data_IF_957629721478
#
_entry.id   IF_957629721478
#
_cell.length_a   1.000
_cell.length_b   1.000
_cell.length_c   1.000
_cell.angle_alpha   90.00
_cell.angle_beta   90.00
_cell.angle_gamma   90.00
#
_symmetry.space_group_name_H-M   'P 1'
#
loop_
_entity.id
_entity.type
_entity.pdbx_description
1 polymer ?
#
# COMPACT_ATOMS: atom_id res chain seq x y z
N UNK A 1 28.85 -12.78 -0.10
CA UNK A 1 27.14 -12.54 -0.56
C UNK A 1 27.15 -12.09 0.50
N UNK A 2 26.92 -10.99 2.23
CA UNK A 2 26.50 -10.92 3.40
C UNK A 2 25.14 -11.02 3.20
N UNK A 3 24.98 -11.88 4.23
CA UNK A 3 23.35 -11.93 5.02
C UNK A 3 23.38 -10.43 5.56
N UNK A 4 22.74 -9.96 4.97
CA UNK A 4 22.40 -8.43 5.33
C UNK A 4 21.24 -8.45 6.69
N UNK A 5 20.59 -9.53 6.49
CA UNK A 5 19.41 -10.11 7.79
C UNK A 5 20.05 -9.95 9.00
N UNK A 6 21.38 -11.17 8.80
CA UNK A 6 22.08 -10.85 10.22
C UNK A 6 22.42 -9.04 11.19
N UNK A 7 22.98 -8.31 10.33
CA UNK A 7 22.72 -7.16 11.20
C UNK A 7 21.29 -6.64 11.73
N UNK A 8 20.27 -7.09 11.95
CA UNK A 8 19.21 -6.77 12.79
C UNK A 8 19.43 -6.73 13.98
N UNK A 9 19.74 -7.83 14.70
CA UNK A 9 20.34 -7.53 16.33
C UNK A 9 21.27 -6.65 16.58
N UNK A 10 21.98 -6.14 15.46
CA UNK A 10 23.40 -5.11 15.72
C UNK A 10 22.74 -3.77 15.73
N UNK A 11 21.48 -3.58 14.80
CA UNK A 11 21.09 -2.23 14.50
C UNK A 11 19.89 -1.67 15.44
N UNK A 12 19.38 -3.00 16.27
CA UNK A 12 18.65 -2.39 17.42
C UNK A 12 18.68 -2.33 18.51
N UNK A 13 20.42 -2.98 18.98
CA UNK A 13 21.28 -2.53 20.21
C UNK A 13 22.51 -1.27 19.47
N UNK A 14 21.85 -0.57 18.94
CA UNK A 14 22.86 0.36 18.05
C UNK A 14 24.89 0.34 17.92
N UNK A 15 25.15 -1.26 17.51
CA UNK A 15 26.02 -1.38 18.07
C UNK A 15 26.70 -1.48 16.37
N UNK A 16 26.27 -1.15 15.12
CA UNK A 16 26.43 -0.37 14.22
C UNK A 16 27.35 0.47 13.71
N UNK A 17 28.38 0.48 13.02
CA UNK A 17 28.50 1.79 12.15
C UNK A 17 27.84 2.58 11.77
N UNK A 18 28.15 3.50 11.63
CA UNK A 18 26.80 4.98 10.90
C UNK A 18 27.18 4.38 9.35
N UNK A 19 27.97 3.91 8.74
CA UNK A 19 28.40 3.19 7.27
C UNK A 19 27.08 1.80 7.06
N UNK A 20 27.38 1.24 8.03
CA UNK A 20 26.53 -0.32 8.11
C UNK A 20 25.05 0.31 8.81
N UNK A 21 24.77 1.01 9.79
CA UNK A 21 23.23 1.70 9.53
C UNK A 21 22.62 2.12 8.31
N UNK A 22 23.51 2.95 7.86
CA UNK A 22 22.69 3.39 6.14
C UNK A 22 22.73 2.17 5.62
N UNK A 23 23.46 1.81 5.54
CA UNK A 23 23.46 0.32 4.81
C UNK A 23 21.99 -0.62 4.94
N UNK A 24 22.24 -0.81 6.33
CA UNK A 24 21.24 -1.59 6.67
C UNK A 24 19.56 -0.89 6.70
N UNK A 25 19.45 0.53 6.85
CA UNK A 25 18.12 0.95 6.52
C UNK A 25 17.67 1.03 4.89
N UNK A 26 18.83 1.01 3.98
CA UNK A 26 18.54 0.93 3.07
C UNK A 26 17.81 -0.65 2.47
N UNK A 27 18.45 -1.86 3.01
CA UNK A 27 18.17 -3.27 3.21
C UNK A 27 16.49 -3.32 3.89
N UNK A 28 16.46 -2.17 4.85
CA UNK A 28 15.02 -2.45 5.22
C UNK A 28 14.09 -2.08 5.06
N UNK A 29 14.26 -0.67 4.15
CA UNK A 29 13.22 -0.67 2.86
C UNK A 29 12.84 -1.42 1.88
N UNK A 30 13.20 -2.69 1.73
CA UNK A 30 13.50 -3.48 0.52
C UNK A 30 13.14 -4.99 0.97
N UNK A 31 12.89 -5.38 2.41
CA UNK A 31 13.07 -7.01 3.13
C UNK A 31 12.16 -7.01 4.21
N UNK A 32 11.02 -7.49 3.39
CA UNK A 32 9.36 -7.62 4.20
C UNK A 32 9.84 -8.65 5.77
N UNK A 33 10.81 -9.68 5.23
CA UNK A 33 11.07 -10.46 6.77
C UNK A 33 12.08 -9.08 7.54
N UNK A 34 12.77 -8.48 7.55
CA UNK A 34 13.64 -7.56 8.65
C UNK A 34 12.92 -6.65 8.77
N UNK A 35 11.64 -6.30 7.83
CA UNK A 35 10.23 -5.50 8.44
C UNK A 35 9.38 -5.84 9.38
N UNK A 36 9.07 -7.12 9.14
CA UNK A 36 8.22 -8.12 10.30
C UNK A 36 8.87 -8.58 11.23
N UNK A 37 10.37 -8.82 11.75
CA UNK A 37 10.79 -9.20 12.79
C UNK A 37 10.73 -8.16 13.58
N UNK A 38 11.24 -7.07 12.89
CA UNK A 38 11.53 -5.62 13.77
C UNK A 38 10.08 -4.93 14.14
N UNK A 39 9.25 -5.08 13.47
CA UNK A 39 8.05 -5.05 14.07
C UNK A 39 7.41 -5.89 15.55
N UNK A 40 7.93 -7.49 15.26
CA UNK A 40 7.70 -8.17 16.34
C UNK A 40 8.08 -7.99 17.40
N UNK A 41 9.53 -7.48 17.24
CA UNK A 41 10.31 -7.55 18.31
C UNK A 41 10.31 -6.15 18.75
N UNK A 42 9.22 -4.73 18.29
CA UNK A 42 9.03 -3.76 19.26
C UNK A 42 7.83 -3.86 19.80
N UNK A 43 7.31 -5.28 19.68
CA UNK A 43 5.65 -5.05 20.09
C UNK A 43 6.10 -6.41 21.50
N UNK A 44 6.87 -7.06 21.39
CA UNK A 44 7.77 -7.98 22.64
C UNK A 44 8.22 -6.92 23.73
N UNK A 45 9.07 -5.55 23.02
CA UNK A 45 9.71 -4.68 24.02
C UNK A 45 8.80 -3.73 24.78
N UNK A 46 7.73 -3.50 23.69
CA UNK A 46 6.33 -2.76 24.59
C UNK A 46 6.14 -3.75 25.70
N UNK A 47 5.76 -4.76 25.40
CA UNK A 47 4.96 -5.86 26.79
C UNK A 47 6.15 -5.52 27.80
N UNK A 48 7.30 -5.85 27.35
CA UNK A 48 8.30 -5.73 28.52
C UNK A 48 8.52 -4.26 29.47
N UNK A 49 8.23 -3.51 28.81
CA UNK A 49 8.31 -1.95 29.83
C UNK A 49 6.83 -2.27 30.94
N UNK A 50 6.42 -2.82 30.66
CA UNK A 50 5.04 -2.55 31.78
C UNK A 50 5.33 -3.48 32.91
N UNK A 51 6.64 -4.69 32.72
CA UNK A 51 6.89 -4.55 33.95
C UNK A 51 7.96 -4.15 34.80
N UNK A 52 8.11 -3.39 34.40
CA UNK A 52 9.27 -2.08 35.23
C UNK A 52 8.52 -0.79 35.76
N UNK A 53 9.27 -1.04 37.34
CA UNK A 53 9.11 0.06 38.17
C UNK A 53 9.09 1.65 37.78
N UNK A 54 8.05 2.56 38.10
CA UNK A 54 8.48 3.31 37.22
C UNK A 54 9.08 4.17 38.41
N UNK A 55 10.01 5.06 38.16
CA UNK A 55 11.09 6.13 38.37
C UNK A 55 10.92 7.41 38.14
N UNK A 56 10.06 8.40 38.87
CA UNK A 56 9.72 9.71 38.55
C UNK A 56 11.23 9.85 38.57
N UNK A 57 10.91 10.84 36.95
CA UNK A 57 11.90 11.57 36.27
C UNK A 57 12.24 12.81 36.75
N UNK A 58 13.15 13.48 36.75
CA UNK A 58 13.72 15.13 37.39
C UNK A 58 12.81 16.15 36.93
N UNK A 59 11.94 17.01 37.40
CA UNK A 59 11.26 17.77 37.12
C UNK A 59 12.07 19.16 36.14
N UNK A 60 13.33 19.16 35.97
CA UNK A 60 14.00 19.76 35.14
C UNK A 60 14.10 19.04 33.67
N UNK A 61 14.03 18.20 33.58
CA UNK A 61 14.52 17.60 32.34
C UNK A 61 13.82 17.46 31.39
N UNK A 62 12.23 17.75 31.74
CA UNK A 62 11.07 17.99 30.66
C UNK A 62 11.32 19.53 30.16
N UNK A 63 11.81 20.53 30.76
CA UNK A 63 12.23 21.79 30.91
C UNK A 63 13.21 21.63 29.80
N UNK A 64 14.36 21.00 29.75
CA UNK A 64 15.24 20.91 29.19
C UNK A 64 15.48 20.32 27.81
N UNK A 65 14.43 19.37 27.84
CA UNK A 65 14.42 18.69 26.71
C UNK A 65 13.49 19.66 25.58
N UNK A 66 12.30 20.63 26.09
CA UNK A 66 11.61 21.35 25.64
C UNK A 66 12.47 22.53 24.71
N UNK A 67 13.06 23.06 25.59
CA UNK A 67 14.45 23.94 25.67
C UNK A 67 14.97 23.83 24.41
N UNK A 68 15.77 22.29 24.70
CA UNK A 68 16.51 21.92 23.36
C UNK A 68 15.99 21.96 21.85
N UNK A 69 14.13 21.68 21.77
CA UNK A 69 13.81 21.68 20.56
C UNK A 69 13.20 22.96 20.05
N UNK A 70 12.98 23.66 21.08
CA UNK A 70 12.33 25.86 20.90
C UNK A 70 13.81 26.67 20.51
N UNK A 71 14.96 25.88 20.96
CA UNK A 71 16.12 26.80 20.76
C UNK A 71 16.45 26.84 19.62
N UNK A 72 16.47 25.79 18.72
CA UNK A 72 16.58 25.86 17.43
C UNK A 72 16.25 26.96 16.34
N UNK A 73 14.99 27.77 16.92
CA UNK A 73 14.28 28.61 16.11
C UNK A 73 14.61 29.83 16.07
N UNK A 74 15.69 30.31 16.75
CA UNK A 74 16.28 31.66 17.62
C UNK A 74 17.18 31.64 17.68
N UNK A 75 18.01 31.56 16.41
CA UNK A 75 19.29 31.95 15.53
C UNK A 75 18.66 32.79 14.44
N UNK A 76 18.77 34.14 14.85
CA UNK A 76 18.84 35.08 13.64
C UNK A 76 17.39 36.01 13.19
N UNK A 77 17.06 37.21 14.27
CA UNK A 77 16.72 38.44 13.39
C UNK A 77 17.94 39.39 13.74
N UNK A 78 19.05 39.28 13.57
CA UNK A 78 20.27 40.66 13.46
C UNK A 78 20.17 41.32 12.45
N UNK A 79 19.45 42.48 12.57
CA UNK A 79 19.08 43.48 11.78
C UNK A 79 20.76 43.55 11.52
N UNK A 80 21.02 43.10 9.61
CA UNK A 80 22.31 43.27 9.01
C UNK A 80 22.06 44.83 7.62
N UNK A 81 22.54 45.85 8.92
CA UNK A 81 22.77 47.15 7.98
C UNK A 81 23.95 46.38 6.91
N UNK A 82 23.86 46.87 5.12
CA UNK A 82 24.40 46.47 4.47
C UNK A 82 26.22 47.66 4.47
N UNK A 83 27.06 47.30 4.27
CA UNK A 83 28.50 47.47 3.90
C UNK A 83 29.15 46.84 2.83
N UNK A 84 28.34 47.95 1.64
CA UNK A 84 28.88 47.31 0.28
C UNK A 84 30.68 47.27 0.20
N UNK A 85 31.26 46.11 0.26
CA UNK A 85 32.49 45.97 -0.01
C UNK A 85 32.66 45.09 -1.46
N UNK A 86 33.21 46.13 -1.81
CA UNK A 86 34.30 45.29 -2.77
C UNK A 86 34.84 43.98 -3.10
N UNK A 87 34.31 42.90 -3.90
CA UNK A 87 34.41 41.40 -3.45
C UNK A 87 35.65 41.66 -4.85
N UNK A 88 36.96 42.31 -4.45
CA UNK A 88 38.29 41.75 -4.86
C UNK A 88 38.20 40.32 -4.06
N UNK A 89 37.85 38.96 -6.19
CA UNK A 89 38.39 37.53 -6.60
C UNK A 89 39.54 37.46 -5.50
N UNK A 90 39.53 36.93 -4.42
CA UNK A 90 40.30 36.06 -3.36
C UNK A 90 40.56 34.79 -3.99
N UNK A 91 40.90 34.91 -5.08
CA UNK A 91 40.86 33.23 -5.92
C UNK A 91 42.13 33.20 -7.08
N UNK A 92 43.13 34.04 -6.56
CA UNK A 92 44.71 33.40 -7.51
C UNK A 92 45.73 33.31 -6.68
N UNK A 93 46.09 32.30 -6.31
CA UNK A 93 47.57 31.93 -5.90
C UNK A 93 47.88 30.39 -5.71
N UNK A 94 46.15 29.56 -5.51
CA UNK A 94 47.00 27.71 -5.76
C UNK A 94 45.82 26.88 -6.30
N UNK A 95 45.47 27.80 -7.55
CA UNK A 95 44.80 26.65 -8.86
C UNK A 95 45.84 26.66 -10.25
N UNK A 96 46.94 25.69 -10.53
CA UNK A 96 47.10 25.52 -11.90
C UNK A 96 45.55 25.73 -12.71
N UNK A 97 46.17 25.99 -13.54
CA UNK A 97 45.23 25.99 -15.03
C UNK A 97 44.56 24.73 -15.48
N UNK A 98 45.10 23.64 -15.18
CA UNK A 98 45.07 22.21 -15.31
C UNK A 98 43.50 21.82 -14.61
N UNK A 99 43.50 22.36 -12.86
CA UNK A 99 42.59 22.12 -11.69
C UNK A 99 41.11 22.45 -12.03
N UNK A 100 41.25 23.77 -12.93
CA UNK A 100 40.16 24.45 -12.78
C UNK A 100 39.06 23.70 -14.01
N UNK A 101 39.33 22.93 -14.85
CA UNK A 101 38.98 22.56 -15.71
C UNK A 101 38.25 20.55 -15.70
N UNK A 102 38.46 20.51 -14.56
CA UNK A 102 38.40 19.06 -14.03
C UNK A 102 37.14 19.43 -13.09
N UNK A 103 37.04 20.36 -12.19
CA UNK A 103 36.10 20.65 -11.53
C UNK A 103 34.69 21.39 -12.08
N UNK A 104 35.10 22.06 -13.09
CA UNK A 104 33.67 22.63 -14.00
C UNK A 104 32.70 21.26 -14.58
N UNK A 105 33.27 20.65 -15.10
CA UNK A 105 32.97 19.57 -15.71
C UNK A 105 32.27 18.64 -14.40
N UNK A 106 32.74 18.38 -13.56
CA UNK A 106 32.07 18.18 -12.28
C UNK A 106 30.55 18.38 -12.21
N UNK A 107 31.04 19.96 -11.90
CA UNK A 107 29.73 20.09 -11.23
C UNK A 107 28.65 20.66 -12.25
N UNK A 108 29.32 20.67 -13.61
CA UNK A 108 27.87 20.55 -14.96
C UNK A 108 27.46 18.70 -14.90
N UNK A 109 28.72 17.78 -14.98
CA UNK A 109 27.78 16.41 -14.44
C UNK A 109 26.43 16.46 -13.56
N UNK A 110 27.66 17.09 -12.25
CA UNK A 110 26.47 16.78 -11.04
C UNK A 110 25.20 17.49 -11.25
N UNK A 111 24.89 18.80 -11.76
CA UNK A 111 23.66 19.20 -12.28
C UNK A 111 22.81 18.92 -13.01
N UNK A 112 23.45 18.02 -14.42
CA UNK A 112 22.66 17.53 -14.99
C UNK A 112 22.53 16.21 -14.37
N UNK A 113 22.97 15.26 -13.31
CA UNK A 113 22.32 14.39 -12.96
C UNK A 113 21.24 14.33 -11.85
N UNK A 114 21.88 15.30 -11.11
CA UNK A 114 20.69 16.15 -10.50
C UNK A 114 19.48 16.16 -10.91
N UNK A 115 19.67 17.09 -12.24
CA UNK A 115 18.16 17.70 -12.76
C UNK A 115 17.96 15.94 -13.32
N UNK A 116 18.43 14.94 -14.25
CA UNK A 116 17.52 13.63 -14.61
C UNK A 116 17.27 12.94 -13.59
N UNK A 117 17.93 12.75 -12.09
CA UNK A 117 17.58 12.15 -10.90
C UNK A 117 15.80 13.09 -10.57
N UNK A 118 15.54 13.94 -10.49
CA UNK A 118 14.82 14.89 -10.15
C UNK A 118 13.59 14.41 -11.26
N UNK A 119 13.57 14.40 -12.15
CA UNK A 119 12.99 14.07 -13.61
C UNK A 119 12.20 13.02 -13.15
N UNK A 120 13.47 11.68 -13.27
CA UNK A 120 13.18 10.13 -13.22
C UNK A 120 12.21 10.05 -11.78
N UNK A 121 12.06 10.79 -10.60
CA UNK A 121 11.26 10.93 -9.34
C UNK A 121 9.99 11.06 -10.22
N UNK A 122 9.70 12.42 -10.80
CA UNK A 122 8.64 12.82 -11.20
C UNK A 122 8.15 11.64 -11.73
N UNK A 123 8.48 10.98 -12.59
CA UNK A 123 7.93 10.26 -13.31
C UNK A 123 7.82 8.96 -13.43
N UNK A 124 8.49 8.46 -11.90
CA UNK A 124 7.97 7.56 -10.77
C UNK A 124 7.10 7.63 -10.70
N UNK A 125 6.69 8.47 -9.57
CA UNK A 125 5.65 9.06 -8.80
C UNK A 125 4.48 9.21 -9.54
N UNK A 126 4.14 9.76 -10.85
CA UNK A 126 3.20 9.97 -11.20
C UNK A 126 2.65 8.28 -12.16
N UNK A 127 3.51 7.27 -12.32
CA UNK A 127 3.23 6.21 -12.82
C UNK A 127 2.79 5.32 -11.25
N UNK A 128 3.21 5.64 -10.39
CA UNK A 128 2.80 4.80 -8.67
C UNK A 128 1.48 6.02 -8.36
N UNK A 129 1.22 7.36 -8.73
CA UNK A 129 -0.30 7.57 -8.55
C UNK A 129 -0.94 7.41 -9.35
N UNK A 130 -1.21 6.87 -10.99
CA UNK A 130 -2.06 5.59 -11.80
C UNK A 130 -2.27 4.65 -11.40
N UNK A 131 -1.59 4.14 -10.61
CA UNK A 131 -1.33 2.83 -9.89
C UNK A 131 -2.08 2.72 -8.94
N UNK A 132 -1.59 3.94 -7.85
CA UNK A 132 -2.00 4.02 -6.81
C UNK A 132 -3.66 4.20 -6.41
N UNK A 133 -4.48 4.57 -7.64
CA UNK A 133 -6.28 4.64 -7.43
C UNK A 133 -6.60 4.20 -6.45
N UNK A 134 -7.14 4.49 -5.04
CA UNK A 134 -7.43 4.10 -4.23
C UNK A 134 -8.91 3.53 -4.29
N UNK A 135 -8.65 1.70 -4.27
CA UNK A 135 -10.04 0.99 -4.18
C UNK A 135 -11.23 1.77 -3.14
N UNK A 136 -12.31 2.16 -4.26
CA UNK A 136 -13.28 2.55 -3.56
C UNK A 136 -14.89 1.51 -3.64
N UNK A 137 -15.50 1.29 -2.95
CA UNK A 137 -16.69 0.51 -3.33
C UNK A 137 -17.60 1.85 -3.61
N UNK A 138 -18.27 1.66 -5.24
CA UNK A 138 -19.04 2.67 -5.60
C UNK A 138 -20.35 1.92 -5.56
N UNK A 139 -20.78 0.59 -5.17
CA UNK A 139 -22.02 0.31 -5.24
C UNK A 139 -22.11 -1.06 -4.39
N UNK A 140 -23.01 -1.53 -3.71
CA UNK A 140 -23.77 -2.60 -2.68
C UNK A 140 -24.36 -3.04 -3.19
N UNK A 141 -25.00 -4.43 -3.28
CA UNK A 141 -25.93 -5.14 -3.72
C UNK A 141 -26.44 -6.16 -2.28
N UNK A 142 -27.54 -6.25 -2.23
CA UNK A 142 -28.23 -7.28 -1.26
C UNK A 142 -28.73 -8.17 -1.85
N UNK A 143 -28.12 -9.48 -1.53
CA UNK A 143 -28.76 -10.61 -2.60
C UNK A 143 -29.86 -11.27 -1.37
N UNK A 144 -30.99 -12.10 -2.05
CA UNK A 144 -31.45 -12.74 -0.85
C UNK A 144 -31.79 -14.07 -1.54
N UNK A 145 -31.64 -15.15 -0.91
CA UNK A 145 -32.39 -16.48 -1.60
C UNK A 145 -33.81 -16.71 -1.46
N UNK A 146 -33.77 -17.76 -2.65
CA UNK A 146 -35.34 -17.77 -3.20
C UNK A 146 -35.71 -19.32 -2.94
N UNK A 147 -36.63 -20.14 -2.69
CA UNK A 147 -37.22 -20.93 -2.90
C UNK A 147 -36.20 -22.51 -2.16
N UNK A 148 -35.43 -22.76 -2.85
CA UNK A 148 -34.82 -24.04 -2.15
C UNK A 148 -33.16 -23.54 -1.52
N UNK A 149 -33.22 -22.48 -1.57
CA UNK A 149 -31.85 -21.45 -0.88
C UNK A 149 -32.50 -20.38 0.40
N UNK A 150 -34.04 -20.59 0.40
CA UNK A 150 -34.59 -19.40 1.09
C UNK A 150 -33.88 -18.74 1.93
N UNK A 151 -33.41 -19.96 2.90
CA UNK A 151 -31.80 -19.40 3.92
C UNK A 151 -30.81 -18.42 3.96
N UNK A 152 -30.59 -18.54 2.11
CA UNK A 152 -29.45 -18.01 2.02
C UNK A 152 -29.72 -16.84 2.08
N UNK A 153 -28.09 -15.79 1.76
CA UNK A 153 -28.32 -14.75 1.77
C UNK A 153 -26.96 -14.01 1.05
N UNK A 154 -26.93 -12.77 0.64
CA UNK A 154 -25.22 -12.69 0.10
C UNK A 154 -25.14 -11.14 0.10
N UNK A 155 -23.99 -10.84 -0.10
CA UNK A 155 -23.73 -9.54 -0.57
C UNK A 155 -22.44 -9.08 -1.92
N UNK A 156 -23.06 -8.21 -2.51
CA UNK A 156 -22.04 -7.84 -3.69
C UNK A 156 -21.52 -6.48 -3.60
N UNK A 157 -20.01 -6.22 -3.62
CA UNK A 157 -19.51 -4.94 -3.85
C UNK A 157 -19.04 -5.09 -5.00
N UNK A 158 -19.43 -3.84 -6.03
CA UNK A 158 -18.20 -3.15 -6.83
C UNK A 158 -17.68 -2.06 -6.27
N UNK A 159 -16.08 -3.02 -6.85
CA UNK A 159 -15.18 -1.92 -6.63
C UNK A 159 -15.04 -1.67 -7.60
N UNK A 160 -14.29 0.38 -7.60
CA UNK A 160 -13.07 0.33 -8.57
C UNK A 160 -11.93 0.84 -7.73
N UNK A 161 -10.85 0.24 -8.84
CA UNK A 161 -9.19 0.61 -8.88
C UNK A 161 -8.87 1.17 -9.92
N UNK A 162 -8.98 2.65 -10.29
CA UNK A 162 -8.82 3.47 -11.13
C UNK A 162 -9.79 3.34 -12.58
N UNK A 163 -9.32 2.95 -13.61
CA UNK A 163 -10.09 2.31 -14.65
C UNK A 163 -10.58 1.16 -14.92
N UNK A 164 -10.56 0.16 -13.83
CA UNK A 164 -10.85 -1.02 -13.71
C UNK A 164 -11.89 -1.10 -12.87
N UNK A 165 -12.90 -2.43 -13.28
CA UNK A 165 -13.96 -2.38 -11.94
C UNK A 165 -14.14 -3.98 -11.19
N UNK A 166 -14.10 -4.34 -10.42
CA UNK A 166 -14.13 -5.54 -9.41
C UNK A 166 -15.25 -5.59 -9.03
N UNK A 167 -16.19 -6.93 -9.08
CA UNK A 167 -17.62 -7.17 -8.49
C UNK A 167 -16.86 -8.17 -7.73
N UNK A 168 -16.94 -8.17 -6.30
CA UNK A 168 -17.29 -9.47 -5.30
C UNK A 168 -18.31 -9.42 -4.27
N UNK A 169 -18.44 -10.99 -4.62
CA UNK A 169 -19.73 -11.09 -3.87
C UNK A 169 -19.30 -12.40 -2.99
N UNK A 170 -19.74 -12.01 -2.02
CA UNK A 170 -19.96 -13.23 -0.70
C UNK A 170 -21.78 -13.89 -0.19
N UNK A 171 -21.05 -14.99 0.15
CA UNK A 171 -22.79 -15.87 -0.74
C UNK A 171 -22.46 -16.47 0.87
N UNK A 172 -23.69 -16.53 1.48
CA UNK A 172 -24.12 -17.23 2.85
C UNK A 172 -25.30 -18.10 3.06
N UNK A 173 -24.84 -19.19 3.80
CA UNK A 173 -25.82 -20.17 4.38
C UNK A 173 -26.65 -21.19 2.85
N UNK A 174 -25.81 -21.04 2.22
CA UNK A 174 -26.14 -21.73 0.61
C UNK A 174 -26.04 -23.09 1.01
N UNK A 175 -27.13 -23.54 0.50
CA UNK A 175 -27.26 -25.15 0.57
C UNK A 175 -25.88 -25.79 -0.55
N UNK A 176 -25.70 -27.07 0.27
CA UNK A 176 -24.80 -27.99 -0.51
C UNK A 176 -25.28 -28.44 -1.67
N UNK A 177 -23.73 -28.30 -2.68
CA UNK A 177 -24.18 -29.11 -3.77
C UNK A 177 -23.83 -30.51 -4.17
N UNK A 178 -24.40 -31.26 -4.80
CA UNK A 178 -24.36 -32.75 -5.29
C UNK A 178 -23.27 -33.26 -6.48
N UNK A 179 -22.59 -33.26 -6.38
CA UNK A 179 -21.69 -33.98 -7.26
C UNK A 179 -21.09 -33.14 -8.31
N UNK A 180 -21.13 -32.62 -9.29
CA UNK A 180 -21.14 -31.62 -10.01
C UNK A 180 -22.28 -30.35 -10.31
N UNK A 181 -22.97 -30.18 -9.59
CA UNK A 181 -23.11 -29.06 -9.56
C UNK A 181 -22.98 -28.10 -8.90
N UNK A 182 -23.07 -26.65 -9.35
CA UNK A 182 -22.22 -25.51 -8.60
C UNK A 182 -23.46 -24.54 -8.86
N UNK A 183 -23.10 -23.33 -8.12
CA UNK A 183 -24.01 -21.74 -8.38
C UNK A 183 -23.21 -21.10 -9.48
N UNK A 184 -23.66 -20.87 -10.20
CA UNK A 184 -23.63 -19.68 -11.19
C UNK A 184 -24.24 -18.46 -11.24
N UNK A 185 -23.48 -17.49 -11.01
CA UNK A 185 -23.72 -15.87 -11.02
C UNK A 185 -23.89 -15.74 -12.22
N UNK A 186 -25.03 -14.55 -12.53
CA UNK A 186 -25.56 -14.05 -14.09
C UNK A 186 -25.60 -12.42 -13.19
N UNK A 187 -25.19 -11.63 -14.61
CA UNK A 187 -25.14 -10.09 -14.62
C UNK A 187 -25.80 -9.71 -15.22
N UNK A 188 -27.08 -9.01 -15.01
CA UNK A 188 -28.33 -8.87 -15.80
C UNK A 188 -28.07 -7.53 -15.94
N UNK A 189 -28.75 -7.27 -17.63
CA UNK A 189 -28.31 -5.98 -18.46
C UNK A 189 -29.59 -5.81 -19.28
N UNK A 190 -30.58 -5.66 -19.20
CA UNK A 190 -31.77 -5.21 -20.03
C UNK A 190 -32.16 -6.51 -20.57
N UNK A 191 -32.42 -7.68 -19.63
CA UNK A 191 -32.42 -8.55 -20.13
C UNK A 191 -31.55 -10.29 -20.58
N UNK A 192 -30.35 -9.41 -20.94
CA UNK A 192 -29.31 -10.12 -21.13
C UNK A 192 -28.41 -10.71 -20.03
N UNK A 193 -28.53 -12.06 -19.74
CA UNK A 193 -27.49 -12.37 -18.72
C UNK A 193 -26.01 -12.91 -19.07
N UNK A 194 -25.25 -12.68 -18.36
CA UNK A 194 -23.95 -12.50 -18.68
C UNK A 194 -23.11 -13.13 -17.69
N UNK A 195 -22.24 -14.61 -17.69
CA UNK A 195 -21.89 -15.30 -16.51
C UNK A 195 -20.59 -14.46 -16.09
N UNK A 196 -21.10 -14.13 -14.70
CA UNK A 196 -19.54 -14.00 -13.93
C UNK A 196 -19.06 -14.73 -12.83
N UNK A 197 -19.19 -16.21 -12.97
CA UNK A 197 -18.51 -17.28 -12.05
C UNK A 197 -19.24 -18.20 -11.92
N UNK A 198 -18.99 -19.29 -11.32
CA UNK A 198 -19.64 -20.29 -10.85
C UNK A 198 -18.85 -20.73 -9.47
N UNK A 199 -19.39 -21.30 -7.96
CA UNK A 199 -18.84 -21.78 -7.17
C UNK A 199 -19.68 -22.63 -6.31
N UNK A 200 -19.21 -23.83 -5.72
CA UNK A 200 -19.34 -24.66 -5.02
C UNK A 200 -18.74 -23.84 -3.11
N UNK A 201 -20.37 -23.69 -2.60
CA UNK A 201 -20.14 -23.49 -1.44
C UNK A 201 -19.57 -24.27 -0.12
N UNK A 202 -18.56 -23.66 0.72
CA UNK A 202 -17.94 -24.78 1.57
C UNK A 202 -18.86 -25.63 2.65
N UNK A 203 -18.50 -26.35 3.03
CA UNK A 203 -18.62 -27.44 4.25
C UNK A 203 -20.06 -26.41 5.13
N UNK A 204 -19.84 -24.83 4.80
CA UNK A 204 -20.62 -23.87 6.08
C UNK A 204 -21.64 -23.10 5.27
N UNK A 205 -21.88 -23.55 4.18
CA UNK A 205 -22.43 -22.79 2.84
C UNK A 205 -21.85 -21.76 2.94
N UNK A 206 -20.86 -21.11 3.21
CA UNK A 206 -20.29 -19.91 2.33
C UNK A 206 -19.73 -19.80 0.77
N UNK A 207 -19.96 -18.93 0.30
CA UNK A 207 -18.82 -18.81 -0.82
C UNK A 207 -18.41 -17.66 -1.41
N UNK A 208 -17.23 -16.87 -1.80
CA UNK A 208 -16.65 -15.93 -2.26
C UNK A 208 -16.20 -16.12 -3.75
N UNK A 209 -16.91 -15.05 -4.63
CA UNK A 209 -16.62 -14.96 -5.69
C UNK A 209 -15.75 -13.70 -6.23
N UNK A 210 -14.97 -13.59 -6.95
CA UNK A 210 -14.32 -12.21 -7.18
C UNK A 210 -14.49 -12.34 -9.28
N UNK A 211 -15.22 -10.97 -9.60
CA UNK A 211 -15.51 -11.11 -11.29
C UNK A 211 -14.37 -9.75 -11.66
N UNK A 212 -13.68 -10.06 -12.52
CA UNK A 212 -12.97 -8.45 -13.10
C UNK A 212 -13.94 -8.26 -14.19
N UNK A 213 -14.37 -6.85 -14.31
CA UNK A 213 -15.36 -6.65 -14.87
C UNK A 213 -14.50 -6.06 -16.19
N UNK A 214 -15.05 -6.63 -17.79
CA UNK A 214 -14.36 -5.79 -18.87
C UNK A 214 -14.48 -4.45 -18.75
N UNK A 215 -13.68 -3.94 -19.37
CA UNK A 215 -14.18 -2.16 -19.89
C UNK A 215 -15.55 -2.04 -20.37
N UNK A 216 -16.38 -1.16 -19.98
CA UNK A 216 -17.43 -0.84 -20.69
C UNK A 216 -18.86 -1.76 -20.41
N UNK A 217 -18.88 -2.70 -19.70
CA UNK A 217 -19.27 -3.50 -18.97
C UNK A 217 -20.28 -3.29 -17.97
N UNK A 218 -21.97 -3.01 -17.89
CA UNK A 218 -22.91 -2.57 -17.34
C UNK A 218 -23.68 -3.63 -16.77
N UNK A 219 -24.16 -3.74 -15.49
CA UNK A 219 -25.48 -4.47 -15.01
C UNK A 219 -26.47 -3.45 -14.19
N UNK A 220 -27.36 -4.09 -14.08
CA UNK A 220 -28.77 -3.54 -13.40
C UNK A 220 -28.84 -4.41 -11.89
N UNK A 221 -28.66 -5.68 -12.02
CA UNK A 221 -28.88 -6.33 -11.20
C UNK A 221 -28.46 -8.17 -11.09
N UNK A 222 -27.97 -8.85 -10.37
CA UNK A 222 -27.30 -10.31 -10.09
C UNK A 222 -28.50 -11.20 -9.67
N UNK A 223 -27.96 -12.46 -10.37
CA UNK A 223 -29.16 -13.60 -10.45
C UNK A 223 -28.26 -14.73 -9.90
N UNK A 224 -28.67 -15.66 -9.47
CA UNK A 224 -27.81 -16.90 -8.89
C UNK A 224 -28.48 -18.04 -9.37
N UNK A 225 -28.32 -19.42 -9.97
CA UNK A 225 -28.76 -20.50 -10.36
C UNK A 225 -28.24 -21.37 -9.80
N UNK A 226 -28.85 -22.65 -9.53
CA UNK A 226 -28.10 -23.93 -9.17
C UNK A 226 -27.76 -24.59 -10.80
N UNK A 227 -26.76 -25.14 -11.63
CA UNK A 227 -26.76 -25.36 -12.35
C UNK A 227 -25.77 -26.98 -12.35
N UNK A 228 -26.15 -27.78 -12.90
CA UNK A 228 -25.86 -29.44 -13.13
C UNK A 228 -24.59 -29.21 -13.68
N UNK A 229 -23.82 -28.64 -13.82
CA UNK A 229 -22.26 -28.51 -14.44
C UNK A 229 -21.76 -27.16 -14.33
N UNK A 230 -20.40 -26.81 -14.33
CA UNK A 230 -19.51 -25.31 -14.21
C UNK A 230 -19.84 -24.22 -15.71
N UNK A 231 -19.66 -25.11 -16.85
CA UNK A 231 -19.57 -24.62 -17.97
C UNK A 231 -20.57 -23.85 -18.82
N UNK A 232 -21.93 -23.64 -18.36
CA UNK A 232 -23.19 -23.38 -18.88
C UNK A 232 -22.74 -21.49 -19.34
N UNK A 233 -23.31 -21.51 -20.88
CA UNK A 233 -23.39 -20.38 -21.56
C UNK A 233 -24.51 -19.57 -20.91
N UNK A 234 -25.40 -20.60 -20.45
CA UNK A 234 -26.88 -19.87 -20.41
C UNK A 234 -27.30 -20.93 -19.20
N UNK A 235 -28.25 -19.75 -18.58
CA UNK A 235 -28.84 -20.25 -17.25
C UNK A 235 -29.69 -22.01 -17.48
N UNK A 236 -29.34 -23.21 -16.86
CA UNK A 236 -30.46 -24.58 -17.00
C UNK A 236 -31.01 -24.60 -16.02
N UNK A 237 -30.15 -24.01 -14.84
CA UNK A 237 -30.94 -24.40 -13.36
C UNK A 237 -31.86 -23.69 -13.41
N UNK A 238 -32.50 -23.94 -11.91
CA UNK A 238 -33.12 -22.52 -11.44
C UNK A 238 -32.89 -21.71 -10.40
N UNK A 239 -33.20 -20.65 -10.44
CA UNK A 239 -32.58 -19.10 -10.09
C UNK A 239 -33.23 -19.84 -8.35
N UNK A 240 -32.18 -19.34 -7.68
CA UNK A 240 -31.71 -19.81 -6.02
C UNK A 240 -31.84 -18.22 -5.48
N UNK A 241 -31.09 -17.47 -5.78
CA UNK A 241 -30.98 -15.97 -5.23
C UNK A 241 -31.07 -14.83 -6.30
N UNK A 242 -31.48 -13.64 -5.88
CA UNK A 242 -30.82 -12.74 -6.82
C UNK A 242 -30.56 -11.29 -5.83
N UNK A 243 -30.42 -10.11 -6.39
CA UNK A 243 -31.16 -8.47 -5.82
C UNK A 243 -32.17 -8.23 -5.26
N UNK A 244 -32.08 -7.77 -4.16
CA UNK A 244 -33.78 -7.26 -3.75
C UNK A 244 -34.09 -5.88 -4.16
#
# INVERSE_FOLDING_TARGET
MENKCENLSLYIIDQLSEHEKEQFKRHLKTCAHCQNELESLQETWQTLSYDMEEVDAPDSLKMEVMDFIFKEDKTEKAKKESPLYPIKLFLTKHFSPLSAGMTAILIISFTGLLWYNLHLKDTITALEDEMASPTQIVRTFNLKGQDTAASANGTAYLLQEGHDNSLIIELNNMPGTKDDEVYQVWLLNNGNRQNAGTIKPDQNGNGLITYRMPKDQSFDDIGITLEPNPNNTQPKGRKVMGTI
#
